data_IF_746053717808
#
_entry.id   IF_746053717808
#
_cell.length_a   1.000
_cell.length_b   1.000
_cell.length_c   1.000
_cell.angle_alpha   90.00
_cell.angle_beta   90.00
_cell.angle_gamma   90.00
#
_symmetry.space_group_name_H-M   'P 1'
#
loop_
_entity.id
_entity.type
_entity.pdbx_description
1 polymer ?
#
# COMPACT_ATOMS: atom_id res chain seq x y z
N UNK A 1 -0.70 -10.56 -2.22
CA UNK A 1 -0.41 -10.06 -3.07
C UNK A 1 0.03 -8.09 -3.26
N UNK A 2 1.32 -7.63 -3.05
CA UNK A 2 1.59 -6.52 -3.02
C UNK A 2 1.77 -6.36 -4.47
N UNK A 3 0.83 -4.74 -4.97
CA UNK A 3 0.40 -4.23 -5.96
C UNK A 3 1.12 -2.81 -6.07
N UNK A 4 1.97 -2.38 -6.78
CA UNK A 4 2.12 -0.91 -7.02
C UNK A 4 1.81 -0.43 -8.23
N UNK A 5 0.23 0.33 -8.15
CA UNK A 5 -0.46 0.87 -9.02
C UNK A 5 0.43 1.94 -10.19
N UNK A 6 1.00 2.69 -8.74
CA UNK A 6 2.13 3.74 -9.45
C UNK A 6 3.64 3.48 -8.97
N UNK A 7 4.23 4.47 -9.25
CA UNK A 7 5.35 5.12 -8.66
C UNK A 7 5.50 6.35 -8.83
N UNK A 8 4.09 7.17 -9.20
CA UNK A 8 4.05 8.68 -9.09
C UNK A 8 3.63 9.23 -7.84
N UNK A 9 4.14 10.27 -7.14
CA UNK A 9 4.09 10.54 -5.67
C UNK A 9 5.24 11.76 -5.78
N UNK A 10 4.06 12.89 -5.37
CA UNK A 10 4.15 14.49 -5.14
C UNK A 10 4.60 14.68 -3.42
N UNK A 11 5.02 13.71 -2.48
CA UNK A 11 5.55 13.95 -1.55
C UNK A 11 6.94 14.43 -1.06
N UNK A 12 7.69 13.92 -2.24
CA UNK A 12 9.18 14.13 -2.34
C UNK A 12 9.59 13.30 -0.73
N UNK A 13 8.84 12.66 0.06
CA UNK A 13 9.64 12.26 0.88
C UNK A 13 11.00 11.94 1.10
N UNK A 14 12.21 12.19 1.95
CA UNK A 14 13.74 12.00 2.29
C UNK A 14 13.82 10.33 2.06
N UNK A 15 12.61 10.30 2.81
CA UNK A 15 12.75 8.29 3.61
C UNK A 15 12.32 6.97 2.42
N UNK A 16 11.55 7.69 1.12
CA UNK A 16 10.91 7.02 0.50
C UNK A 16 12.07 5.95 -0.27
N UNK A 17 11.29 4.53 0.15
CA UNK A 17 11.99 2.83 -0.51
C UNK A 17 11.79 2.95 -1.44
N UNK A 18 11.02 3.25 -2.59
CA UNK A 18 11.09 3.16 -3.77
C UNK A 18 11.27 4.40 -4.81
N UNK A 19 11.66 5.25 -4.08
CA UNK A 19 12.53 6.23 -4.74
C UNK A 19 11.25 7.07 -5.86
N UNK A 20 9.73 6.97 -5.82
CA UNK A 20 9.14 7.62 -6.25
C UNK A 20 9.65 8.95 -6.49
N UNK A 21 8.52 9.37 -7.91
CA UNK A 21 8.79 11.00 -7.90
C UNK A 21 7.57 11.13 -8.58
N UNK A 22 7.42 12.98 -9.07
CA UNK A 22 5.84 13.06 -9.12
C UNK A 22 5.71 12.89 -10.56
N UNK A 23 6.76 12.30 -11.47
CA UNK A 23 6.34 12.06 -12.77
C UNK A 23 6.99 10.39 -12.70
N UNK A 24 7.06 9.51 -12.32
CA UNK A 24 6.83 8.23 -11.74
C UNK A 24 5.87 7.59 -12.80
N UNK A 25 6.48 6.32 -13.08
CA UNK A 25 5.47 5.36 -14.32
C UNK A 25 4.36 5.05 -13.09
N UNK A 26 3.00 4.81 -14.33
CA UNK A 26 1.91 4.78 -13.12
C UNK A 26 0.97 3.36 -14.45
N UNK A 27 0.78 2.48 -13.86
CA UNK A 27 -0.19 1.60 -14.04
C UNK A 27 -0.64 1.71 -15.17
N UNK A 28 -0.97 0.99 -16.19
CA UNK A 28 -2.14 1.20 -17.22
C UNK A 28 -3.38 0.25 -16.90
N UNK A 29 -4.78 1.03 -16.96
CA UNK A 29 -5.66 -0.02 -17.02
C UNK A 29 -5.92 -1.29 -17.55
N UNK A 30 -4.99 -1.65 -18.89
CA UNK A 30 -4.64 -2.93 -19.61
C UNK A 30 -3.82 -4.30 -18.16
N UNK A 31 -2.89 -3.30 -18.32
CA UNK A 31 -2.27 -4.01 -16.80
C UNK A 31 -2.56 -3.96 -16.10
N UNK A 32 -3.73 -3.51 -15.35
CA UNK A 32 -4.31 -3.78 -13.94
C UNK A 32 -5.21 -5.01 -14.10
N UNK A 33 -6.01 -4.68 -15.38
CA UNK A 33 -6.79 -5.98 -15.44
C UNK A 33 -5.93 -7.30 -16.07
N UNK A 34 -5.10 -7.46 -16.53
CA UNK A 34 -4.42 -8.34 -16.41
C UNK A 34 -3.72 -9.20 -14.98
N UNK A 35 -3.42 -8.49 -14.35
CA UNK A 35 -3.03 -8.96 -13.03
C UNK A 35 -3.95 -9.09 -12.66
N UNK A 36 -5.20 -8.38 -11.94
CA UNK A 36 -5.99 -9.07 -11.67
C UNK A 36 -6.87 -10.24 -11.83
N UNK A 37 -7.02 -10.65 -12.78
CA UNK A 37 -7.36 -11.59 -13.42
C UNK A 37 -6.29 -12.93 -13.32
N UNK A 38 -5.29 -12.44 -13.70
CA UNK A 38 -4.25 -13.43 -12.86
C UNK A 38 -4.23 -13.70 -11.60
N UNK A 39 -4.94 -13.22 -10.21
CA UNK A 39 -5.33 -13.20 -9.16
C UNK A 39 -5.92 -13.76 -8.53
N UNK A 40 -7.44 -13.03 -9.18
CA UNK A 40 -8.93 -14.17 -9.65
C UNK A 40 -8.55 -15.76 -9.80
N UNK A 41 -7.90 -15.56 -11.07
CA UNK A 41 -8.10 -17.02 -11.63
C UNK A 41 -7.30 -18.13 -10.65
N UNK A 42 -6.17 -17.61 -9.71
CA UNK A 42 -5.58 -18.32 -9.11
C UNK A 42 -5.59 -18.22 -7.61
N UNK A 43 -6.85 -17.41 -7.22
CA UNK A 43 -7.53 -17.52 -5.58
C UNK A 43 -7.03 -16.82 -4.81
N UNK A 44 -6.34 -15.86 -5.24
CA UNK A 44 -5.66 -15.14 -3.93
C UNK A 44 -6.08 -14.30 -3.24
N UNK A 45 -6.47 -14.11 -1.88
CA UNK A 45 -7.45 -13.81 -1.21
C UNK A 45 -7.39 -12.35 -1.30
N UNK A 46 -6.26 -12.09 -1.19
CA UNK A 46 -5.72 -10.68 -0.34
C UNK A 46 -4.27 -9.63 -1.26
N UNK A 47 -4.95 -8.95 -1.76
CA UNK A 47 -4.52 -7.71 -2.35
C UNK A 47 -4.19 -6.42 -1.93
N UNK A 48 -2.87 -6.17 -1.79
CA UNK A 48 -2.17 -5.22 -1.40
C UNK A 48 -1.79 -4.00 -2.29
N UNK A 49 -2.71 -2.54 -2.43
CA UNK A 49 -2.09 -1.80 -3.42
C UNK A 49 -1.20 -0.53 -2.88
N UNK A 50 -0.11 -0.72 -3.45
CA UNK A 50 0.51 0.42 -2.99
C UNK A 50 1.45 1.08 -4.21
N UNK A 51 2.65 2.05 -3.99
CA UNK A 51 3.61 2.54 -4.83
C UNK A 51 4.05 3.25 -4.23
N UNK A 52 3.87 4.49 -5.37
CA UNK A 52 3.94 6.19 -4.77
C UNK A 52 2.64 6.01 -4.17
N UNK A 53 2.14 7.31 -4.40
CA UNK A 53 0.86 7.93 -3.76
C UNK A 53 -0.71 6.65 -5.00
N UNK A 54 -1.10 6.00 -4.05
CA UNK A 54 -1.76 5.13 -5.44
C UNK A 54 -3.16 6.22 -5.66
N UNK A 55 -3.86 7.17 -4.51
CA UNK A 55 -4.68 8.36 -4.69
C UNK A 55 -4.33 9.40 -5.92
N UNK A 56 -3.23 9.46 -5.96
CA UNK A 56 -2.81 10.30 -6.75
C UNK A 56 -2.55 9.13 -8.75
N UNK A 57 -2.82 8.49 -8.90
CA UNK A 57 -3.10 8.28 -9.72
C UNK A 57 -3.99 8.60 -10.64
N UNK A 58 -3.70 8.75 -12.19
CA UNK A 58 -5.10 9.94 -12.96
C UNK A 58 -6.17 9.22 -13.05
N UNK A 59 -6.04 7.63 -13.04
CA UNK A 59 -7.50 6.83 -13.54
C UNK A 59 -7.62 5.89 -12.48
N UNK A 60 -7.05 6.57 -11.08
CA UNK A 60 -7.77 5.64 -10.01
C UNK A 60 -9.04 5.66 -9.70
N UNK A 61 -10.35 6.41 -9.43
CA UNK A 61 -11.55 6.17 -10.01
C UNK A 61 -12.45 5.05 -10.72
N UNK A 62 -11.37 4.75 -12.28
CA UNK A 62 -11.83 3.47 -12.97
C UNK A 62 -11.23 2.64 -12.37
N UNK A 63 -10.06 2.78 -11.96
CA UNK A 63 -9.22 1.66 -11.38
C UNK A 63 -9.92 0.62 -10.05
N UNK A 64 -10.64 1.86 -9.38
CA UNK A 64 -11.26 1.22 -7.94
C UNK A 64 -12.54 0.64 -8.59
N UNK A 65 -13.27 0.77 -9.09
CA UNK A 65 -14.64 -0.11 -10.22
C UNK A 65 -13.95 -1.10 -10.65
N UNK A 66 -13.09 -1.47 -10.99
CA UNK A 66 -12.47 -2.42 -11.97
C UNK A 66 -12.11 -3.36 -11.09
N UNK A 67 -11.31 -2.66 -9.82
CA UNK A 67 -10.41 -3.60 -8.34
C UNK A 67 -11.89 -4.01 -7.58
N UNK A 68 -13.10 -3.77 -7.25
CA UNK A 68 -13.95 -4.26 -6.63
C UNK A 68 -14.54 -5.13 -7.22
N UNK A 69 -15.13 -4.67 -8.83
CA UNK A 69 -15.37 -6.18 -9.73
C UNK A 69 -15.02 -6.80 -9.64
N UNK A 70 -13.49 -7.21 -9.68
CA UNK A 70 -12.96 -8.36 -10.30
C UNK A 70 -12.37 -8.84 -8.92
N UNK A 71 -12.52 -8.25 -7.67
CA UNK A 71 -12.05 -8.62 -6.35
C UNK A 71 -13.38 -9.62 -5.97
N UNK A 72 -14.65 -9.36 -6.58
CA UNK A 72 -16.14 -9.84 -5.89
C UNK A 72 -16.01 -11.05 -6.07
N UNK A 73 -15.17 -11.65 -7.36
CA UNK A 73 -14.96 -12.87 -7.94
C UNK A 73 -14.38 -14.00 -7.23
N UNK A 74 -13.72 -13.13 -6.68
CA UNK A 74 -12.37 -14.17 -5.36
C UNK A 74 -13.02 -14.93 -4.24
N UNK A 75 -14.10 -14.27 -3.87
CA UNK A 75 -15.19 -14.88 -2.88
C UNK A 75 -14.86 -13.90 -1.87
N UNK A 76 -16.13 -14.84 -0.75
CA UNK A 76 -16.38 -14.19 0.96
C UNK A 76 -15.04 -14.16 1.81
N UNK A 77 -13.68 -14.43 1.84
CA UNK A 77 -12.78 -14.55 2.74
C UNK A 77 -11.46 -13.37 1.50
N UNK A 78 -11.83 -12.71 1.12
CA UNK A 78 -10.76 -12.09 0.57
C UNK A 78 -10.62 -10.68 0.80
N UNK A 79 -9.66 -9.78 0.76
CA UNK A 79 -9.60 -8.34 1.55
C UNK A 79 -8.71 -7.53 0.76
N UNK A 80 -9.16 -6.36 0.36
CA UNK A 80 -8.66 -5.47 -0.27
C UNK A 80 -7.94 -4.17 0.68
N UNK A 81 -5.98 -4.08 0.90
CA UNK A 81 -5.84 -3.35 1.91
C UNK A 81 -4.99 -2.09 0.98
N UNK A 82 -5.34 -0.47 0.69
CA UNK A 82 -4.77 0.21 0.61
C UNK A 82 -3.77 0.69 1.15
N UNK A 83 -2.63 1.20 1.12
CA UNK A 83 -1.35 2.02 1.45
C UNK A 83 -0.82 3.33 1.06
N UNK A 84 -1.54 4.54 1.92
CA UNK A 84 -1.51 5.62 1.39
C UNK A 84 -1.09 6.53 2.03
N UNK A 85 -0.77 7.96 1.89
CA UNK A 85 0.34 8.81 2.92
C UNK A 85 -0.99 9.45 3.11
N UNK A 86 -2.07 9.19 2.31
CA UNK A 86 -3.73 9.78 3.06
C UNK A 86 -4.22 11.08 2.53
N UNK A 87 -2.96 11.88 2.30
CA UNK A 87 -3.26 13.36 1.45
C UNK A 87 -3.77 13.78 0.46
N UNK A 88 -3.75 12.82 -0.72
CA UNK A 88 -4.64 12.84 -2.09
C UNK A 88 -6.24 12.63 -1.90
N UNK A 89 -6.19 11.32 -1.21
CA UNK A 89 -7.44 10.42 -0.51
C UNK A 89 -8.24 11.72 0.09
N UNK A 90 -7.94 12.30 1.27
CA UNK A 90 -8.68 12.70 2.24
C UNK A 90 -9.05 14.50 1.26
N UNK A 91 -7.97 14.77 0.54
CA UNK A 91 -7.86 16.58 -0.49
C UNK A 91 -8.99 16.67 -1.72
N UNK A 92 -9.34 14.94 -2.05
CA UNK A 92 -10.22 14.82 -3.12
C UNK A 92 -11.24 14.16 -2.97
N UNK A 93 -12.45 15.05 -3.22
CA UNK A 93 -13.49 15.15 -2.48
C UNK A 93 -14.23 13.52 -3.57
N UNK A 94 -14.11 13.62 -5.00
CA UNK A 94 -14.47 12.36 -5.26
C UNK A 94 -13.54 11.42 -5.02
N UNK A 95 -12.37 10.86 -4.56
CA UNK A 95 -11.69 9.71 -4.51
C UNK A 95 -12.20 9.72 -3.19
N UNK A 96 -12.36 10.34 -2.03
CA UNK A 96 -12.64 10.01 -0.79
C UNK A 96 -13.94 9.65 -0.70
N UNK A 97 -15.09 9.79 -1.35
CA UNK A 97 -16.73 9.75 -1.49
C UNK A 97 -16.48 8.30 -1.99
N UNK A 98 -15.90 8.02 -3.22
CA UNK A 98 -15.84 6.48 -3.83
C UNK A 98 -15.08 5.35 -2.19
N UNK A 99 -14.43 5.96 -2.07
CA UNK A 99 -13.23 4.83 -1.08
C UNK A 99 -14.40 4.55 0.25
N UNK A 100 -15.03 5.71 0.51
CA UNK A 100 -16.20 5.68 1.78
C UNK A 100 -17.31 5.19 0.92
N UNK A 101 -17.69 5.14 0.32
CA UNK A 101 -18.52 3.92 -0.31
C UNK A 101 -18.27 2.90 -0.03
N UNK A 102 -17.29 2.73 -0.60
CA UNK A 102 -16.57 0.75 -0.96
C UNK A 102 -16.58 -0.08 1.12
N UNK A 103 -16.06 1.20 1.82
CA UNK A 103 -15.96 0.93 3.17
C UNK A 103 -16.87 0.82 3.66
N UNK A 104 -17.91 1.59 3.22
CA UNK A 104 -19.55 1.26 4.44
C UNK A 104 -20.15 0.23 3.94
N UNK A 105 -19.63 0.15 2.63
CA UNK A 105 -20.30 -1.34 1.50
C UNK A 105 -19.88 -2.66 2.48
N UNK A 106 -18.60 -3.00 2.50
CA UNK A 106 -18.02 -4.07 2.70
C UNK A 106 -17.16 -4.33 4.41
N UNK A 107 -17.07 -3.02 5.14
CA UNK A 107 -16.72 -3.05 6.14
C UNK A 107 -15.12 -2.59 6.19
N UNK A 108 -14.16 -1.98 7.47
CA UNK A 108 -13.19 -2.19 7.72
C UNK A 108 -12.37 -3.31 7.67
N UNK A 109 -12.91 -4.40 7.82
CA UNK A 109 -12.28 -5.68 7.70
C UNK A 109 -11.96 -6.31 6.11
N UNK A 110 -12.98 -6.05 5.46
CA UNK A 110 -12.44 -6.06 4.02
C UNK A 110 -12.11 -5.43 3.51
N UNK A 111 -12.41 -4.13 3.39
CA UNK A 111 -11.32 -2.98 2.77
C UNK A 111 -10.64 -2.04 3.58
N UNK A 112 -9.45 -2.96 3.73
CA UNK A 112 -8.55 -2.22 4.53
C UNK A 112 -7.65 -0.93 3.90
N UNK A 113 -7.80 0.05 4.94
CA UNK A 113 -6.62 1.50 4.48
C UNK A 113 -5.77 1.93 5.60
N UNK A 114 -4.93 1.79 5.38
CA UNK A 114 -3.78 1.64 6.71
C UNK A 114 -2.95 3.54 5.70
N UNK A 115 -3.38 4.45 6.52
CA UNK A 115 -2.52 5.47 6.11
C UNK A 115 -1.49 5.83 6.96
N UNK A 116 -0.12 6.03 6.11
CA UNK A 116 1.52 6.13 6.59
C UNK A 116 1.19 7.39 6.95
N UNK A 117 1.55 8.03 8.41
CA UNK A 117 1.57 9.70 8.68
C UNK A 117 2.64 10.01 10.04
N UNK A 118 3.92 9.55 9.45
CA UNK A 118 4.89 10.47 10.19
C UNK A 118 5.22 11.85 10.25
N UNK A 119 5.10 12.07 11.60
CA UNK A 119 5.86 13.30 10.77
C UNK A 119 7.12 14.23 10.96
N UNK A 120 7.55 12.95 11.17
CA UNK A 120 9.29 13.13 10.92
C UNK A 120 9.79 13.27 9.64
N UNK A 121 8.61 12.13 8.93
CA UNK A 121 9.30 12.16 7.29
C UNK A 121 8.56 12.20 6.39
N UNK A 122 7.32 13.01 6.48
CA UNK A 122 6.12 13.64 5.47
C UNK A 122 6.55 15.47 5.54
N UNK A 123 6.94 15.97 4.68
CA UNK A 123 6.95 17.08 4.22
C UNK A 123 5.74 17.46 4.55
N UNK A 124 4.34 17.26 3.87
CA UNK A 124 3.21 18.12 3.91
C UNK A 124 2.34 17.06 4.96
N UNK A 125 2.32 17.77 6.08
CA UNK A 125 1.27 17.34 6.85
C UNK A 125 0.21 17.57 7.04
N UNK A 126 -0.59 16.55 7.90
CA UNK A 126 -2.29 16.13 8.07
C UNK A 126 -2.56 17.08 8.65
N UNK A 127 -3.45 18.00 8.67
CA UNK A 127 -4.18 19.06 9.41
C UNK A 127 -5.53 18.09 10.20
N UNK A 128 -5.50 18.53 11.42
CA UNK A 128 -6.45 17.75 12.51
C UNK A 128 -7.91 17.34 11.74
N UNK A 129 -8.32 18.75 11.52
CA UNK A 129 -10.00 18.12 10.11
C UNK A 129 -8.99 17.28 9.13
N UNK A 130 -8.33 17.01 8.22
CA UNK A 130 -8.21 16.03 7.73
C UNK A 130 -7.95 14.84 8.25
N UNK A 131 -7.14 14.62 9.29
CA UNK A 131 -7.04 13.37 10.12
C UNK A 131 -8.80 12.94 10.96
N UNK A 132 -9.47 14.03 10.82
CA UNK A 132 -10.69 13.15 11.58
C UNK A 132 -11.76 12.61 10.51
N UNK A 133 -11.70 13.13 9.10
CA UNK A 133 -11.86 12.47 8.12
C UNK A 133 -11.68 11.41 7.90
N UNK A 134 -9.85 11.28 7.97
CA UNK A 134 -9.21 9.84 7.44
C UNK A 134 -9.63 8.99 8.31
N UNK A 135 -10.01 9.02 9.50
CA UNK A 135 -10.11 8.10 10.81
C UNK A 135 -11.74 7.90 10.77
N UNK A 136 -12.48 8.36 10.05
CA UNK A 136 -13.99 7.45 9.57
C UNK A 136 -13.92 6.42 8.28
N UNK A 137 -13.13 6.52 7.56
CA UNK A 137 -12.61 5.36 6.96
C UNK A 137 -11.37 4.59 6.96
N UNK A 138 -10.07 4.99 7.43
CA UNK A 138 -9.20 4.27 6.81
C UNK A 138 -9.39 3.15 8.72
N UNK A 139 -8.86 1.73 9.01
CA UNK A 139 -8.63 0.97 9.39
C UNK A 139 -7.74 1.24 10.41
N UNK A 140 -6.59 1.97 10.18
CA UNK A 140 -5.36 2.33 10.63
C UNK A 140 -4.60 3.75 10.21
N UNK A 141 -3.90 4.71 11.20
CA UNK A 141 -3.10 5.71 10.94
C UNK A 141 -1.84 5.38 11.43
N UNK A 142 -1.11 4.80 11.17
CA UNK A 142 0.43 4.32 11.62
C UNK A 142 1.34 5.03 11.05
N UNK A 143 2.28 6.04 12.08
CA UNK A 143 3.60 6.26 11.55
C UNK A 143 3.60 5.82 10.38
N UNK A 144 4.75 4.63 11.02
CA UNK A 144 5.09 4.16 9.65
C UNK A 144 4.60 2.45 9.15
N UNK A 145 3.66 2.01 7.98
CA UNK A 145 3.31 1.05 8.09
C UNK A 145 3.86 -0.06 8.72
N UNK A 146 3.28 -0.95 9.30
CA UNK A 146 3.56 -2.05 10.01
C UNK A 146 5.38 -2.03 10.37
N UNK A 147 6.17 -0.72 10.69
CA UNK A 147 7.21 -1.01 11.22
C UNK A 147 7.33 -0.92 12.61
N UNK A 148 8.58 -1.62 13.22
CA UNK A 148 8.34 -1.37 14.42
C UNK A 148 8.45 0.07 15.22
N UNK A 149 7.78 -0.08 16.19
CA UNK A 149 8.08 1.65 17.18
C UNK A 149 9.70 2.00 17.50
N UNK A 150 10.23 1.98 17.04
CA UNK A 150 12.29 1.73 17.50
C UNK A 150 12.05 3.30 17.13
N UNK A 151 11.99 4.15 17.79
CA UNK A 151 12.24 5.35 17.52
C UNK A 151 13.21 6.23 16.76
N UNK A 152 14.58 5.39 16.48
CA UNK A 152 15.52 5.87 16.00
C UNK A 152 15.48 4.65 14.50
N UNK A 153 15.19 3.55 14.87
CA UNK A 153 15.69 2.60 14.05
C UNK A 153 14.24 2.23 12.92
N UNK A 154 14.05 3.00 12.28
CA UNK A 154 12.38 2.62 11.48
C UNK A 154 12.67 2.46 9.97
N UNK A 155 14.00 3.25 9.42
CA UNK A 155 14.07 2.67 7.95
C UNK A 155 14.21 2.00 7.27
N UNK A 156 14.59 1.54 6.26
CA UNK A 156 15.38 0.46 5.41
C UNK A 156 16.42 1.13 4.33
N UNK A 157 17.55 0.59 4.31
CA UNK A 157 18.62 1.14 3.32
C UNK A 157 17.70 1.14 1.93
N UNK A 158 17.14 1.56 1.52
CA UNK A 158 16.95 1.24 0.04
C UNK A 158 16.18 2.85 -0.34
N UNK A 159 15.97 3.06 -1.88
CA UNK A 159 15.70 4.29 -2.60
C UNK A 159 16.45 5.67 -2.09
N UNK A 160 15.62 6.83 -2.04
CA UNK A 160 16.38 8.21 -1.23
C UNK A 160 16.28 7.89 0.38
N UNK A 161 15.94 6.76 1.02
CA UNK A 161 16.49 6.93 2.32
C UNK A 161 17.69 6.30 2.00
N UNK A 162 18.35 5.54 1.61
CA UNK A 162 19.92 4.93 1.85
C UNK A 162 21.10 6.07 1.59
N UNK A 163 20.46 7.13 0.32
CA UNK A 163 21.05 8.49 0.17
C UNK A 163 20.95 9.35 1.75
N UNK A 164 19.96 10.06 2.18
CA UNK A 164 19.46 10.82 3.37
C UNK A 164 19.35 10.65 4.64
N UNK A 165 20.20 9.18 5.01
CA UNK A 165 19.86 9.02 6.24
C UNK A 165 21.08 8.00 6.50
N UNK A 166 21.84 7.25 7.61
CA UNK A 166 22.76 6.41 8.23
C UNK A 166 21.85 4.95 9.27
N UNK A 167 23.30 4.24 8.90
CA UNK A 167 22.99 3.07 9.59
C UNK A 167 22.54 2.77 11.02
N UNK A 168 22.23 4.09 11.54
CA UNK A 168 21.54 4.20 13.13
C UNK A 168 20.22 4.56 12.94
N UNK A 169 19.35 4.42 11.69
CA UNK A 169 18.67 5.09 11.60
C UNK A 169 17.80 3.12 10.69
N UNK A 170 18.65 2.42 10.29
CA UNK A 170 18.24 1.20 9.79
C UNK A 170 17.12 -0.03 10.82
N UNK A 171 16.41 -0.39 10.39
CA UNK A 171 15.72 -1.34 11.05
C UNK A 171 16.34 -2.66 10.85
N UNK A 172 16.51 -3.31 11.60
CA UNK A 172 17.40 -4.17 11.94
C UNK A 172 17.09 -5.46 11.21
N UNK A 173 15.19 -5.49 11.07
CA UNK A 173 14.22 -6.50 10.33
C UNK A 173 14.21 -6.01 9.50
N UNK A 174 15.24 -6.84 7.74
CA UNK A 174 15.13 -6.31 6.37
C UNK A 174 13.32 -6.40 6.04
N UNK A 175 13.89 -5.60 4.78
CA UNK A 175 12.26 -5.47 4.05
C UNK A 175 11.54 -6.55 3.83
N UNK A 176 11.64 -7.82 3.92
CA UNK A 176 12.10 -9.21 3.39
C UNK A 176 10.19 -9.26 4.56
N UNK A 177 9.97 -9.13 5.67
CA UNK A 177 8.93 -9.04 6.54
C UNK A 177 8.19 -8.01 6.72
N UNK A 178 8.12 -7.04 5.96
CA UNK A 178 7.62 -6.15 5.93
C UNK A 178 5.91 -6.54 5.71
N UNK A 179 5.91 -6.92 4.48
CA UNK A 179 4.40 -7.33 4.13
C UNK A 179 3.89 -8.02 5.27
N UNK A 180 4.62 -9.28 5.48
CA UNK A 180 4.20 -10.53 6.36
C UNK A 180 3.61 -9.92 7.45
N UNK A 181 4.25 -8.90 8.29
CA UNK A 181 4.05 -8.79 9.45
C UNK A 181 2.69 -7.77 9.43
N UNK A 182 3.18 -6.77 8.44
CA UNK A 182 1.83 -5.97 7.94
C UNK A 182 0.55 -7.08 7.95
N UNK A 183 0.73 -7.65 6.86
CA UNK A 183 -0.72 -9.08 6.55
C UNK A 183 -0.92 -9.58 8.17
N UNK A 184 -0.06 -10.01 9.02
CA UNK A 184 -0.54 -10.90 10.12
C UNK A 184 -0.93 -9.71 11.39
N UNK A 185 -0.42 -8.53 11.17
CA UNK A 185 -0.92 -7.77 11.66
C UNK A 185 -2.59 -7.18 12.10
N UNK A 186 -3.12 -7.19 11.02
CA UNK A 186 -3.98 -6.94 10.53
C UNK A 186 -5.53 -8.25 10.30
N UNK A 187 -4.65 -9.38 10.87
CA UNK A 187 -5.17 -10.70 10.80
C UNK A 187 -5.44 -11.30 9.06
N UNK A 188 -5.12 -10.80 8.35
CA UNK A 188 -4.96 -11.34 6.82
C UNK A 188 -4.17 -12.52 6.81
N UNK A 189 -4.91 -13.62 5.91
CA UNK A 189 -3.87 -14.54 5.99
C UNK A 189 -3.38 -14.46 4.56
N UNK A 190 -1.82 -15.36 5.04
CA UNK A 190 -0.48 -14.99 3.85
C UNK A 190 -1.05 -16.08 2.61
N UNK A 191 -0.93 -16.30 1.96
CA UNK A 191 -1.06 -17.22 0.68
C UNK A 191 -0.16 -18.26 0.64
N UNK A 192 0.18 -19.23 0.39
CA UNK A 192 1.31 -19.85 0.48
C UNK A 192 2.55 -20.14 -0.57
N UNK A 193 2.23 -19.30 -1.09
CA UNK A 193 3.88 -18.24 -1.95
C UNK A 193 4.26 -17.27 -1.18
N UNK A 194 3.28 -16.74 -0.15
CA UNK A 194 4.22 -15.76 0.54
C UNK A 194 4.98 -16.79 1.64
N UNK A 195 4.48 -17.61 2.01
CA UNK A 195 4.83 -18.04 3.32
C UNK A 195 6.26 -19.04 2.83
N UNK A 196 5.74 -19.71 1.65
CA UNK A 196 6.97 -20.32 1.24
C UNK A 196 8.25 -19.40 0.70
N UNK A 197 8.19 -18.55 0.53
CA UNK A 197 8.80 -17.12 0.12
C UNK A 197 9.76 -16.73 2.02
N UNK A 198 8.72 -16.46 2.60
CA UNK A 198 9.08 -16.03 4.32
C UNK A 198 10.00 -17.44 4.38
N UNK A 199 9.30 -18.44 4.35
CA UNK A 199 10.32 -19.60 5.04
C UNK A 199 11.23 -19.97 4.43
N UNK A 200 11.67 -19.76 2.88
CA UNK A 200 13.03 -19.78 2.65
C UNK A 200 13.92 -18.47 2.55
N UNK A 201 13.36 -17.32 3.32
CA UNK A 201 14.57 -16.21 3.87
C UNK A 201 14.55 -15.35 2.69
N UNK A 202 13.67 -15.54 2.07
CA UNK A 202 12.87 -14.57 0.69
C UNK A 202 11.87 -13.26 0.95
N UNK A 203 12.03 -12.50 -0.19
CA UNK A 203 10.51 -11.36 0.08
C UNK A 203 9.71 -12.49 0.38
N UNK A 204 8.73 -12.39 1.51
CA UNK A 204 7.61 -13.22 1.88
C UNK A 204 6.46 -12.71 0.87
N UNK A 205 6.16 -11.59 0.25
CA UNK A 205 5.07 -11.24 -0.74
C UNK A 205 5.64 -11.01 -1.83
N UNK A 206 5.51 -11.06 -2.98
CA UNK A 206 5.94 -10.91 -4.31
C UNK A 206 5.34 -9.60 -4.69
N UNK A 207 6.04 -8.35 -5.70
CA UNK A 207 5.50 -7.45 -5.88
C UNK A 207 5.30 -7.34 -7.50
N UNK A 208 4.10 -6.49 -7.53
CA UNK A 208 3.96 -6.44 -8.93
C UNK A 208 4.15 -4.93 -9.24
N UNK A 209 5.20 -4.44 -10.36
CA UNK A 209 5.14 -3.00 -10.52
C UNK A 209 4.85 -2.34 -11.68
N UNK A 210 4.29 -1.20 -11.65
CA UNK A 210 3.56 -0.64 -12.77
C UNK A 210 3.55 -1.49 -14.15
N UNK A 211 4.52 -1.55 -14.35
CA UNK A 211 4.82 -2.21 -15.83
C UNK A 211 4.15 -3.60 -15.61
N UNK A 212 3.60 -4.18 -14.80
CA UNK A 212 3.25 -5.78 -14.75
C UNK A 212 4.55 -6.31 -14.25
N UNK A 213 5.71 -6.52 -13.94
CA UNK A 213 6.74 -7.15 -13.95
C UNK A 213 6.88 -7.68 -12.10
N UNK A 214 6.81 -9.22 -12.09
CA UNK A 214 6.67 -9.29 -10.54
C UNK A 214 8.12 -9.33 -9.98
N UNK A 215 8.81 -8.40 -8.94
CA UNK A 215 9.58 -8.16 -7.94
C UNK A 215 9.40 -9.34 -6.85
N UNK A 216 11.00 -10.42 -6.80
CA UNK A 216 10.66 -10.53 -5.98
C UNK A 216 11.59 -10.40 -4.47
#
# INVERSE_FOLDING_TARGET
MLINLTYACKMGCNHCLSDCKPDGENMSISTLKDVLNFLTKYGIPTWCFSGGEIFEHPNILAMLDIIEEEWLKVGKFSALLFITNGRELVRNKEVFSHVEVLVKKYGKKSIYIQVTNDPRFYPDKLTEKELYWLNKIASDIDPLAGLPNDKDRCLYPQGRALENYSEKNWNTIGPKCTNVRLLAKHGFHLNGISMTLYLKGKNCTPAIAPNGDIKL
#
